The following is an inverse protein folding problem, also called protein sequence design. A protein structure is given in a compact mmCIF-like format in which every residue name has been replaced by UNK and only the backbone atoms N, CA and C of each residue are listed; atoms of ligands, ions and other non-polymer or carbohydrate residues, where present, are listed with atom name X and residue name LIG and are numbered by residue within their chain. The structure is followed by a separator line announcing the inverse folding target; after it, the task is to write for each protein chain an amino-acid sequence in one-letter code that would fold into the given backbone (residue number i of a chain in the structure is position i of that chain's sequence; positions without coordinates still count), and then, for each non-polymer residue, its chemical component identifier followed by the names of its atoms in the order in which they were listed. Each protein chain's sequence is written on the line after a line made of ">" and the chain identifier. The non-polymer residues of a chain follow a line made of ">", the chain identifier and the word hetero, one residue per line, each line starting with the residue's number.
data_IF_785187720892
#
_entry.id   IF_785187720892
#
_cell.length_a   1.000
_cell.length_b   1.000
_cell.length_c   1.000
_cell.angle_alpha   90.00
_cell.angle_beta   90.00
_cell.angle_gamma   90.00
#
_symmetry.space_group_name_H-M   'P 1'
#
loop_
_entity.id
_entity.type
_entity.pdbx_description
1 polymer ?
#
# COMPACT_ATOMS: atom_id res chain seq x y z
N UNK A 1 39.75 -4.58 3.47
CA UNK A 1 39.32 -4.04 5.31
C UNK A 1 38.35 -2.52 4.80
N UNK A 2 36.60 -2.81 4.54
CA UNK A 2 35.85 -2.01 3.59
C UNK A 2 35.43 -1.40 5.18
N UNK A 3 35.18 0.47 5.08
CA UNK A 3 34.81 1.15 5.90
C UNK A 3 33.70 1.16 6.31
N UNK A 4 32.72 0.71 7.70
CA UNK A 4 31.59 0.45 7.90
C UNK A 4 31.14 1.67 7.70
N UNK A 5 29.57 1.86 7.09
CA UNK A 5 28.82 3.07 6.81
C UNK A 5 27.68 3.77 8.13
N UNK A 6 28.36 2.77 9.42
CA UNK A 6 27.09 2.85 10.30
C UNK A 6 27.14 4.30 11.24
N UNK A 7 28.51 4.58 11.13
CA UNK A 7 28.60 6.08 12.12
C UNK A 7 28.54 7.29 11.61
N UNK A 8 27.39 7.72 10.59
CA UNK A 8 26.91 9.15 10.56
C UNK A 8 25.75 9.55 10.83
N UNK A 9 24.75 8.40 11.75
CA UNK A 9 23.55 9.31 12.25
C UNK A 9 23.17 9.08 13.64
N UNK A 10 23.06 10.29 13.71
CA UNK A 10 23.18 10.81 14.79
C UNK A 10 21.76 10.54 15.68
N UNK A 11 21.54 10.53 17.13
CA UNK A 11 20.14 10.25 17.71
C UNK A 11 18.96 11.06 16.85
N UNK A 12 19.36 12.01 16.88
CA UNK A 12 18.31 13.13 16.53
C UNK A 12 18.16 13.18 14.91
N UNK A 13 18.97 12.84 14.09
CA UNK A 13 18.15 11.87 13.46
C UNK A 13 17.08 10.91 12.95
N UNK A 14 17.98 9.89 14.18
CA UNK A 14 16.91 8.98 14.11
C UNK A 14 15.55 9.32 14.46
N UNK A 15 15.54 9.81 15.25
CA UNK A 15 14.28 10.50 15.98
C UNK A 15 13.76 11.64 14.80
N UNK A 16 14.12 12.08 14.52
CA UNK A 16 13.28 13.15 13.16
C UNK A 16 12.87 12.04 11.93
N UNK A 17 13.48 10.84 11.44
CA UNK A 17 13.29 9.67 10.65
C UNK A 17 11.71 9.14 11.06
N UNK A 18 11.83 8.75 12.26
CA UNK A 18 10.99 8.02 12.78
C UNK A 18 9.63 9.10 13.19
N UNK A 19 9.60 10.30 13.62
CA UNK A 19 8.25 10.84 13.48
C UNK A 19 7.92 11.02 11.79
N UNK A 20 8.55 11.24 11.16
CA UNK A 20 8.47 11.58 9.89
C UNK A 20 7.76 10.40 8.91
N UNK A 21 8.38 8.89 9.20
CA UNK A 21 7.77 8.02 8.65
C UNK A 21 6.22 7.54 9.63
N UNK A 22 5.87 8.25 10.65
CA UNK A 22 5.14 7.38 11.67
C UNK A 22 4.04 8.88 11.43
N UNK A 23 4.15 9.81 10.52
CA UNK A 23 2.88 10.92 9.95
C UNK A 23 2.76 10.73 8.49
N UNK A 24 3.23 9.57 8.08
CA UNK A 24 3.04 9.16 6.69
C UNK A 24 2.41 8.23 6.47
N UNK A 25 0.91 8.45 5.38
CA UNK A 25 0.60 7.45 4.51
C UNK A 25 1.19 6.59 3.22
N UNK A 26 1.01 5.75 3.10
CA UNK A 26 1.50 5.28 2.04
C UNK A 26 -0.07 4.98 1.38
N UNK A 27 -0.35 4.95 0.09
CA UNK A 27 -1.38 4.96 -0.80
C UNK A 27 -0.54 4.35 -1.67
N UNK A 28 -1.11 2.72 -2.04
CA UNK A 28 -0.79 1.65 -2.99
C UNK A 28 -2.20 1.53 -4.09
N UNK A 29 -1.44 1.60 -5.05
CA UNK A 29 -2.68 1.85 -6.27
C UNK A 29 -2.79 0.70 -6.95
N UNK A 30 -3.30 -0.33 -6.10
CA UNK A 30 -3.35 -1.53 -6.81
C UNK A 30 -4.72 -1.94 -7.57
N UNK A 31 -4.87 -0.91 -8.54
CA UNK A 31 -6.33 -1.05 -9.77
C UNK A 31 -6.25 -1.72 -10.93
N UNK A 32 -4.57 -1.75 -11.75
CA UNK A 32 -4.75 -2.20 -12.53
C UNK A 32 -5.07 -3.27 -13.45
N UNK A 33 -5.12 -3.65 -14.76
CA UNK A 33 -5.87 -4.55 -15.11
C UNK A 33 -4.98 -5.71 -15.52
N UNK A 34 -3.63 -4.54 -15.83
CA UNK A 34 -2.40 -5.31 -16.44
C UNK A 34 -2.24 -6.32 -17.50
N UNK A 35 -3.07 -5.77 -18.59
CA UNK A 35 -3.32 -6.03 -19.84
C UNK A 35 -2.51 -6.90 -20.60
N UNK A 36 -1.33 -6.53 -20.37
CA UNK A 36 0.28 -6.82 -20.97
C UNK A 36 0.68 -8.22 -20.59
N UNK A 37 0.34 -8.89 -19.24
CA UNK A 37 0.61 -9.84 -18.56
C UNK A 37 -0.50 -10.90 -19.03
N UNK A 38 -1.49 -10.55 -20.09
CA UNK A 38 -2.38 -11.90 -20.95
C UNK A 38 -3.10 -12.60 -19.71
N UNK A 39 -3.42 -13.79 -20.49
CA UNK A 39 -4.05 -15.22 -19.06
C UNK A 39 -3.62 -14.80 -17.74
N UNK A 40 -2.41 -14.64 -17.28
CA UNK A 40 -1.84 -14.38 -15.94
C UNK A 40 -3.18 -13.21 -15.01
N UNK A 41 -3.37 -12.69 -15.85
CA UNK A 41 -4.74 -11.05 -15.17
C UNK A 41 -5.99 -11.66 -15.67
N UNK A 42 -6.52 -12.74 -16.48
CA UNK A 42 -7.64 -12.82 -16.55
C UNK A 42 -8.72 -13.04 -15.55
N UNK A 43 -8.47 -13.56 -14.19
CA UNK A 43 -9.66 -13.43 -13.71
C UNK A 43 -8.86 -12.79 -12.06
N UNK A 44 -7.44 -12.42 -12.08
CA UNK A 44 -7.44 -11.40 -10.64
C UNK A 44 -6.46 -10.54 -10.83
N UNK A 45 -6.50 -9.00 -10.21
CA UNK A 45 -5.76 -8.09 -10.48
C UNK A 45 -4.16 -8.44 -10.45
N UNK A 46 -3.43 -7.55 -11.32
CA UNK A 46 -2.54 -7.41 -11.66
C UNK A 46 -0.96 -7.51 -10.05
N UNK A 47 -1.37 -6.71 -9.35
CA UNK A 47 -0.85 -6.88 -7.93
C UNK A 47 -0.49 -8.29 -7.47
N UNK A 48 -2.15 -9.29 -7.88
CA UNK A 48 -2.55 -10.26 -7.18
C UNK A 48 -1.84 -11.34 -7.90
N UNK A 49 -0.88 -11.49 -8.68
CA UNK A 49 -0.28 -12.52 -9.66
C UNK A 49 0.68 -13.07 -8.68
N UNK A 50 1.25 -14.05 -8.72
CA UNK A 50 2.26 -14.72 -7.99
C UNK A 50 3.26 -14.78 -8.44
N UNK A 51 4.36 -14.13 -7.20
CA UNK A 51 5.69 -14.21 -8.01
C UNK A 51 6.91 -14.36 -6.64
N UNK A 52 7.80 -15.51 -7.29
CA UNK A 52 8.95 -16.10 -6.41
C UNK A 52 8.55 -17.28 -6.01
N UNK A 53 7.19 -17.95 -6.46
CA UNK A 53 6.99 -19.60 -5.57
C UNK A 53 5.51 -19.09 -4.46
N UNK A 54 6.11 -18.05 -3.28
CA UNK A 54 5.56 -17.89 -1.81
C UNK A 54 4.90 -16.62 -2.28
N UNK A 55 5.56 -15.30 -3.36
CA UNK A 55 5.39 -13.86 -3.25
C UNK A 55 4.05 -13.73 -4.08
N UNK A 56 3.39 -12.60 -3.78
CA UNK A 56 2.42 -11.82 -4.71
C UNK A 56 3.30 -10.40 -5.13
N UNK A 57 2.83 -9.88 -6.36
CA UNK A 57 3.68 -8.50 -6.62
C UNK A 57 3.32 -7.11 -5.45
N UNK A 58 2.24 -7.52 -5.62
CA UNK A 58 1.92 -6.43 -4.08
C UNK A 58 3.31 -6.89 -2.77
N UNK A 59 3.37 -7.53 -2.42
CA UNK A 59 4.09 -8.22 -1.31
C UNK A 59 5.67 -6.59 -1.33
N UNK A 60 5.57 -6.67 -2.75
CA UNK A 60 7.32 -5.68 -2.98
C UNK A 60 7.14 -4.25 -2.33
N UNK A 61 5.67 -3.50 -2.47
CA UNK A 61 5.83 -2.11 -2.22
C UNK A 61 5.07 -2.32 -0.72
N UNK A 62 4.19 -3.42 -0.35
CA UNK A 62 4.24 -3.64 1.17
C UNK A 62 5.21 -3.60 1.76
N UNK A 63 5.90 -4.51 1.92
CA UNK A 63 7.52 -4.75 2.37
C UNK A 63 8.27 -3.47 2.31
N UNK A 64 8.67 -2.73 1.43
CA UNK A 64 9.45 -1.51 1.25
C UNK A 64 8.73 -0.58 2.31
N UNK A 65 7.22 -0.48 2.39
CA UNK A 65 6.72 0.67 3.28
C UNK A 65 7.01 0.16 4.57
N UNK A 66 7.31 -1.01 5.02
CA UNK A 66 7.53 -1.49 6.71
C UNK A 66 8.49 -1.56 6.96
N UNK A 67 9.52 -1.67 5.47
CA UNK A 67 11.32 -1.61 6.35
C UNK A 67 11.63 -0.46 6.00
N UNK A 68 10.96 0.78 5.55
CA UNK A 68 10.71 2.19 5.48
C UNK A 68 10.19 2.99 6.77
N UNK A 69 9.81 2.13 7.77
CA UNK A 69 9.10 2.48 8.77
C UNK A 69 7.42 3.05 8.66
N UNK A 70 7.13 3.02 7.77
CA UNK A 70 5.64 3.77 7.29
C UNK A 70 4.83 2.79 7.53
N UNK A 71 3.70 2.54 8.25
CA UNK A 71 3.00 1.53 8.87
C UNK A 71 1.33 1.78 8.73
N UNK A 72 1.58 3.16 8.02
CA UNK A 72 -0.24 3.62 7.94
C UNK A 72 -0.23 3.61 6.19
N UNK A 73 -0.84 2.48 5.95
CA UNK A 73 -0.76 1.79 4.45
C UNK A 73 -2.62 1.71 3.94
N UNK A 74 -2.81 2.45 3.19
CA UNK A 74 -3.98 2.35 2.22
C UNK A 74 -3.50 1.81 0.96
N UNK A 75 -4.56 0.45 0.49
CA UNK A 75 -4.67 -0.18 -0.46
C UNK A 75 -5.72 -0.01 -1.61
N UNK A 76 -5.59 1.23 -2.89
CA UNK A 76 -6.60 1.39 -3.30
C UNK A 76 -6.65 0.20 -4.25
N UNK A 77 -7.66 -0.24 -4.33
CA UNK A 77 -8.01 -1.47 -5.21
C UNK A 77 -9.70 -1.28 -6.27
N UNK A 78 -9.75 -1.87 -7.66
CA UNK A 78 -10.49 -1.66 -8.47
C UNK A 78 -11.33 -2.77 -9.08
N UNK A 79 -10.26 -3.31 -10.29
CA UNK A 79 -10.38 -4.93 -10.66
C UNK A 79 -10.25 -5.90 -10.32
N UNK A 80 -11.23 -6.99 -10.13
CA UNK A 80 -11.16 -8.33 -9.93
C UNK A 80 -10.18 -8.64 -8.12
N UNK A 81 -10.65 -7.98 -7.22
CA UNK A 81 -9.81 -7.22 -5.91
C UNK A 81 -10.26 -8.66 -5.11
N UNK A 82 -10.73 -9.50 -5.50
CA UNK A 82 -11.50 -10.41 -4.33
C UNK A 82 -10.29 -11.55 -3.64
N UNK A 83 -9.34 -11.77 -4.86
CA UNK A 83 -8.22 -12.85 -4.49
C UNK A 83 -6.97 -11.83 -3.35
N UNK A 84 -7.14 -10.76 -4.08
CA UNK A 84 -5.84 -9.90 -3.08
C UNK A 84 -6.63 -8.85 -2.13
N UNK A 85 -7.92 -8.66 -1.72
CA UNK A 85 -8.23 -8.54 -0.62
C UNK A 85 -7.93 -9.60 0.66
N UNK A 86 -8.25 -10.90 0.26
CA UNK A 86 -7.76 -11.75 0.71
C UNK A 86 -6.58 -12.39 1.07
N UNK A 87 -5.99 -11.95 0.43
CA UNK A 87 -4.41 -12.34 0.37
C UNK A 87 -4.10 -11.16 1.71
N UNK A 88 -4.32 -9.93 1.03
CA UNK A 88 -3.92 -8.50 2.60
C UNK A 88 -4.55 -8.98 3.69
N UNK A 89 -5.75 -9.90 3.81
CA UNK A 89 -6.45 -9.72 4.95
C UNK A 89 -5.77 -11.24 6.09
N UNK A 90 -4.95 -12.37 5.43
CA UNK A 90 -4.11 -13.40 5.87
C UNK A 90 -2.81 -12.64 5.96
N UNK A 91 -2.36 -11.99 5.04
CA UNK A 91 -0.72 -11.72 4.87
C UNK A 91 -0.49 -10.87 5.51
N UNK A 92 -1.29 -9.79 5.93
CA UNK A 92 -1.11 -8.11 6.16
C UNK A 92 -1.72 -7.77 7.34
N UNK A 93 -2.41 -8.54 7.77
CA UNK A 93 -3.68 -7.92 8.69
C UNK A 93 -2.86 -7.66 10.60
N UNK A 94 -1.62 -8.75 10.24
CA UNK A 94 -1.25 -8.81 11.99
C UNK A 94 -0.67 -7.15 12.02
N UNK A 95 -0.92 -6.35 11.68
CA UNK A 95 -0.45 -4.76 11.90
C UNK A 95 -1.48 -3.72 12.45
N UNK A 96 -2.89 -4.18 12.60
CA UNK A 96 -3.96 -3.67 13.37
C UNK A 96 -3.26 -4.17 15.12
N UNK A 97 -3.41 -2.92 15.54
CA UNK A 97 -3.26 -2.79 17.18
C UNK A 97 -2.85 -1.95 18.43
N UNK A 98 -1.49 -1.17 17.59
CA UNK A 98 -0.87 -0.32 18.70
C UNK A 98 -0.58 0.97 17.57
N UNK A 99 -0.77 2.17 18.14
CA UNK A 99 0.05 3.17 17.77
C UNK A 99 -0.62 3.85 16.13
N UNK A 100 -2.00 3.25 15.70
CA UNK A 100 -2.57 4.04 14.74
C UNK A 100 -1.49 3.39 13.12
N UNK A 101 -1.22 2.16 13.31
CA UNK A 101 -0.36 1.91 12.25
C UNK A 101 -1.90 0.59 11.70
N UNK A 102 -1.69 0.73 10.48
CA UNK A 102 -3.12 0.02 9.84
C UNK A 102 -2.48 -0.12 8.25
N UNK A 103 -3.20 -1.52 7.96
CA UNK A 103 -2.90 -2.23 6.65
C UNK A 103 -4.98 -2.00 6.24
N UNK A 104 -5.12 -0.98 5.12
CA UNK A 104 -6.68 -1.06 5.01
C UNK A 104 -6.62 -1.25 3.60
N UNK A 105 -8.22 -1.83 2.85
CA UNK A 105 -8.41 -2.03 1.49
C UNK A 105 -9.37 -1.06 1.41
N UNK A 106 -8.76 0.41 0.44
CA UNK A 106 -9.97 1.02 -0.48
C UNK A 106 -10.62 0.45 -1.51
N UNK A 107 -11.98 -0.34 -1.60
CA UNK A 107 -12.12 -0.49 -2.98
C UNK A 107 -13.11 0.77 -3.82
N UNK A 108 -12.83 0.77 -5.40
CA UNK A 108 -13.57 1.10 -6.24
C UNK A 108 -14.85 1.48 -5.64
N UNK A 109 -15.28 2.46 -4.79
CA UNK A 109 -16.69 2.82 -4.57
C UNK A 109 -17.26 3.83 -5.64
N UNK A 110 -18.51 3.04 -5.77
CA UNK A 110 -19.75 4.25 -6.69
C UNK A 110 -20.62 5.15 -6.16
N UNK A 111 -19.17 6.06 -4.77
CA UNK A 111 -19.70 7.06 -4.36
C UNK A 111 -19.43 7.99 -5.27
N UNK A 112 -19.55 8.33 -5.89
CA UNK A 112 -19.64 9.90 -7.04
C UNK A 112 -19.78 9.79 -8.18
N UNK A 113 -20.48 8.48 -8.59
CA UNK A 113 -21.01 8.42 -9.93
C UNK A 113 -21.42 6.68 -10.14
N UNK A 114 -22.01 6.41 -11.49
CA UNK A 114 -22.24 5.03 -11.78
C UNK A 114 -20.93 4.38 -12.22
N UNK A 115 -19.56 5.18 -11.85
CA UNK A 115 -18.26 4.64 -12.41
C UNK A 115 -17.35 3.76 -11.66
N UNK A 116 -16.55 3.02 -12.25
CA UNK A 116 -14.85 3.00 -11.62
C UNK A 116 -14.40 3.68 -11.79
N UNK A 117 -12.93 3.70 -10.86
CA UNK A 117 -11.76 4.72 -11.22
C UNK A 117 -11.48 5.27 -12.86
N UNK A 118 -11.39 6.47 -12.92
CA UNK A 118 -11.46 6.82 -14.46
C UNK A 118 -9.89 6.87 -15.01
N UNK A 119 -9.34 7.15 -13.93
CA UNK A 119 -7.57 6.93 -13.73
C UNK A 119 -7.03 6.89 -12.44
N UNK A 120 -5.59 7.02 -12.38
CA UNK A 120 -4.98 6.52 -10.82
C UNK A 120 -5.04 8.10 -10.29
N UNK A 121 -5.16 9.13 -10.58
CA UNK A 121 -5.50 10.43 -9.78
C UNK A 121 -7.43 10.54 -9.25
N UNK A 122 -7.50 10.41 -10.50
CA UNK A 122 -8.95 9.82 -9.77
C UNK A 122 -9.36 8.80 -9.22
N UNK A 123 -8.52 7.89 -8.87
CA UNK A 123 -8.53 6.71 -7.69
C UNK A 123 -7.76 7.34 -6.18
N UNK A 124 -7.23 8.64 -6.33
CA UNK A 124 -6.79 8.94 -5.09
C UNK A 124 -7.87 10.08 -4.61
N UNK A 125 -8.83 10.81 -5.31
CA UNK A 125 -9.48 11.90 -5.45
C UNK A 125 -10.82 11.85 -4.95
N UNK A 126 -11.61 10.13 -5.23
CA UNK A 126 -12.30 9.71 -4.37
C UNK A 126 -12.62 8.98 -3.39
N UNK A 127 -10.72 8.51 -2.81
CA UNK A 127 -10.56 8.76 -1.52
C UNK A 127 -9.70 9.98 -0.43
N UNK A 128 -10.39 11.39 -1.09
CA UNK A 128 -9.23 11.65 0.00
C UNK A 128 -10.43 12.25 0.88
N UNK A 129 -11.29 12.12 1.59
CA UNK A 129 -12.08 12.41 2.59
C UNK A 129 -11.57 11.38 4.12
N UNK A 130 -11.10 10.17 2.90
CA UNK A 130 -11.08 8.41 3.45
C UNK A 130 -9.31 9.40 4.40
N UNK A 131 -8.54 9.63 3.47
CA UNK A 131 -6.92 10.17 3.67
C UNK A 131 -7.48 11.21 4.21
N UNK A 132 -8.04 12.51 4.55
CA UNK A 132 -7.68 12.95 5.20
C UNK A 132 -8.32 12.84 6.61
N UNK A 133 -9.48 11.98 7.06
CA UNK A 133 -9.76 11.70 8.22
C UNK A 133 -8.41 10.84 9.06
N UNK A 134 -7.29 10.33 8.48
CA UNK A 134 -6.25 9.92 8.44
C UNK A 134 -5.21 10.83 9.38
N UNK A 135 -5.90 12.08 8.85
CA UNK A 135 -4.84 13.44 9.41
C UNK A 135 -3.23 13.71 9.04
N UNK A 136 -2.90 12.97 8.21
CA UNK A 136 -1.23 13.06 7.79
C UNK A 136 -0.67 14.09 7.28
N UNK A 137 0.68 13.77 7.87
CA UNK A 137 1.51 15.56 7.58
C UNK A 137 1.92 15.18 6.39
N UNK A 138 2.30 13.70 5.95
CA UNK A 138 2.85 13.32 4.86
C UNK A 138 2.40 12.14 3.60
#
# INVERSE_FOLDING_TARGET
>A
MVPHIEDHVGPHMVRNISKLTANTVALVLAGGRGSRLKALTDWRAKPAVPFGGKFRIIDFPMSNCINSGIRRISVITQYKSHSLQRHLQRGWSFMSGQFGEFVEVLPAQQRMGEGWYVGTADAVYQNLDIIRHYDPEY
#
